data_IF_270137922446
#
_entry.id   IF_270137922446
#
_cell.length_a   1.000
_cell.length_b   1.000
_cell.length_c   1.000
_cell.angle_alpha   90.00
_cell.angle_beta   90.00
_cell.angle_gamma   90.00
#
_symmetry.space_group_name_H-M   'P 1'
#
loop_
_entity.id
_entity.type
_entity.pdbx_description
1 polymer ?
#
# COMPACT_ATOMS: atom_id res chain seq x y z
N UNK A 1 -18.45 -6.83 -0.12
CA UNK A 1 -18.25 -6.54 -1.41
C UNK A 1 -18.57 -5.26 -1.96
N UNK A 2 -16.95 -4.82 -1.45
CA UNK A 2 -16.83 -3.37 -2.03
C UNK A 2 -16.54 -3.48 -3.62
N UNK A 3 -16.93 -2.27 -3.77
CA UNK A 3 -16.91 -2.20 -5.55
C UNK A 3 -15.47 -1.91 -6.03
N UNK A 4 -15.01 -1.49 -6.88
CA UNK A 4 -14.23 -1.28 -7.67
C UNK A 4 -14.17 0.42 -7.63
N UNK A 5 -15.23 0.76 -7.70
CA UNK A 5 -15.94 2.16 -7.49
C UNK A 5 -15.77 3.17 -6.11
N UNK A 6 -16.02 1.84 -5.14
CA UNK A 6 -15.49 2.53 -3.79
C UNK A 6 -14.32 2.47 -3.29
N UNK A 7 -13.17 1.53 -3.88
CA UNK A 7 -11.81 1.13 -3.58
C UNK A 7 -11.65 2.83 -4.67
N UNK A 8 -11.88 3.29 -5.48
CA UNK A 8 -11.60 4.38 -5.90
C UNK A 8 -11.60 5.74 -5.19
N UNK A 9 -13.28 5.55 -4.98
CA UNK A 9 -13.30 6.69 -3.51
C UNK A 9 -12.60 6.81 -2.39
N UNK A 10 -12.52 5.35 -1.93
CA UNK A 10 -11.74 5.75 -0.44
C UNK A 10 -10.03 6.44 -0.59
N UNK A 11 -9.71 5.97 -1.93
CA UNK A 11 -8.01 6.46 -1.86
C UNK A 11 -8.19 7.47 -2.22
N UNK A 12 -9.32 8.47 -3.02
CA UNK A 12 -9.33 9.74 -2.94
C UNK A 12 -9.11 10.64 -2.00
N UNK A 13 -10.06 9.94 -1.00
CA UNK A 13 -10.52 10.23 -0.18
C UNK A 13 -9.70 10.01 1.06
N UNK A 14 -8.90 9.57 0.71
CA UNK A 14 -7.35 8.77 1.36
C UNK A 14 -7.67 7.59 2.64
N UNK A 15 -9.15 7.26 2.69
CA UNK A 15 -9.43 6.62 3.90
C UNK A 15 -8.56 5.20 3.83
N UNK A 16 -7.78 5.27 4.38
CA UNK A 16 -6.41 4.40 5.00
C UNK A 16 -7.23 2.95 5.46
N UNK A 17 -8.51 3.21 5.83
CA UNK A 17 -8.90 2.43 7.25
C UNK A 17 -9.93 1.74 6.25
N UNK A 18 -10.68 2.38 5.66
CA UNK A 18 -11.48 1.74 4.51
C UNK A 18 -10.55 0.46 3.77
N UNK A 19 -9.84 1.35 2.84
CA UNK A 19 -8.87 0.38 1.98
C UNK A 19 -8.28 -1.07 2.94
N UNK A 20 -8.24 -0.72 3.92
CA UNK A 20 -7.92 -1.53 4.96
C UNK A 20 -8.35 -2.84 4.87
N UNK A 21 -9.90 -2.37 5.18
CA UNK A 21 -10.83 -3.40 5.57
C UNK A 21 -11.42 -3.88 4.07
N UNK A 22 -11.01 -3.62 2.59
CA UNK A 22 -11.30 -3.92 1.33
C UNK A 22 -10.29 -5.19 0.95
N UNK A 23 -9.49 -4.88 1.98
CA UNK A 23 -7.84 -6.07 1.48
C UNK A 23 -8.97 -7.47 1.83
N UNK A 24 -9.61 -7.27 3.26
CA UNK A 24 -10.59 -8.97 3.30
C UNK A 24 -11.56 -9.25 2.50
N UNK A 25 -11.47 -9.22 1.31
CA UNK A 25 -12.91 -9.03 0.79
C UNK A 25 -12.69 -10.54 -0.34
N UNK A 26 -13.70 -10.88 -0.39
CA UNK A 26 -13.99 -12.28 -0.99
C UNK A 26 -13.71 -12.39 -2.42
N UNK A 27 -13.39 -11.19 -3.24
CA UNK A 27 -13.20 -10.82 -4.22
C UNK A 27 -11.62 -10.54 -4.93
N UNK A 28 -10.82 -11.69 -5.46
CA UNK A 28 -9.25 -11.10 -5.57
C UNK A 28 -9.23 -9.86 -6.05
N UNK A 29 -9.96 -9.54 -6.99
CA UNK A 29 -9.47 -8.39 -8.15
C UNK A 29 -9.81 -7.01 -7.05
N UNK A 30 -11.13 -7.05 -5.98
CA UNK A 30 -11.24 -5.79 -4.66
C UNK A 30 -9.91 -5.94 -4.04
N UNK A 31 -9.52 -6.90 -3.80
CA UNK A 31 -8.42 -7.67 -3.10
C UNK A 31 -7.25 -6.89 -3.58
N UNK A 32 -6.95 -7.26 -4.50
CA UNK A 32 -5.70 -6.48 -5.17
C UNK A 32 -5.62 -5.15 -5.41
N UNK A 33 -6.73 -4.65 -5.75
CA UNK A 33 -7.13 -2.86 -6.32
C UNK A 33 -6.65 -2.17 -5.09
N UNK A 34 -7.35 -2.90 -3.74
CA UNK A 34 -7.29 -2.44 -2.32
C UNK A 34 -5.73 -2.32 -1.98
N UNK A 35 -4.87 -3.18 -2.15
CA UNK A 35 -3.16 -3.03 -1.86
C UNK A 35 -2.79 -2.45 -3.01
N UNK A 36 -2.91 -2.25 -4.34
CA UNK A 36 -2.28 -0.77 -5.07
C UNK A 36 -2.92 0.22 -4.58
N UNK A 37 -4.10 0.62 -4.38
CA UNK A 37 -4.42 1.81 -3.93
C UNK A 37 -3.81 2.30 -2.51
N UNK A 38 -3.46 1.25 -1.46
CA UNK A 38 -2.90 1.59 -0.08
C UNK A 38 -1.16 1.91 -0.45
N UNK A 39 -0.86 1.21 -1.52
CA UNK A 39 0.60 1.47 -2.04
C UNK A 39 0.64 2.83 -2.61
N UNK A 40 -0.32 3.77 -3.23
CA UNK A 40 -0.36 4.72 -4.04
C UNK A 40 -0.28 5.84 -2.90
N UNK A 41 -1.16 5.61 -1.93
CA UNK A 41 -1.56 6.39 -0.60
C UNK A 41 0.15 6.52 0.24
N UNK A 42 0.62 5.70 0.08
CA UNK A 42 1.96 5.85 0.51
C UNK A 42 1.83 5.38 2.21
N UNK A 43 0.66 5.18 2.70
CA UNK A 43 0.64 5.40 4.23
C UNK A 43 1.50 4.79 5.17
N UNK A 44 1.82 4.82 6.36
CA UNK A 44 2.53 3.58 6.98
C UNK A 44 1.84 2.46 7.94
N UNK A 45 0.91 3.19 7.76
CA UNK A 45 -0.45 2.25 8.46
C UNK A 45 -0.86 1.13 7.33
N UNK A 46 -0.24 1.11 6.19
CA UNK A 46 -0.45 0.59 4.90
C UNK A 46 0.44 -1.07 5.21
N UNK A 47 1.66 -0.75 5.34
CA UNK A 47 3.00 -1.42 5.43
C UNK A 47 2.62 -3.19 6.34
N UNK A 48 2.17 -3.09 7.45
CA UNK A 48 1.57 -4.32 8.35
C UNK A 48 0.67 -4.90 7.13
N UNK A 49 -0.44 -4.27 7.04
CA UNK A 49 -1.37 -5.18 6.41
C UNK A 49 -0.80 -5.69 4.96
N UNK A 50 -0.21 -4.58 3.90
CA UNK A 50 0.54 -5.16 3.18
C UNK A 50 1.24 -6.59 2.90
N UNK A 51 2.65 -6.63 4.00
CA UNK A 51 3.28 -7.07 4.49
C UNK A 51 2.68 -8.42 4.44
N UNK A 52 1.66 -8.68 5.16
CA UNK A 52 0.65 -10.28 5.79
C UNK A 52 -0.01 -10.59 4.43
N UNK A 53 -0.63 -9.37 3.89
CA UNK A 53 -0.94 -10.08 2.42
C UNK A 53 -0.08 -10.37 1.39
N UNK A 54 1.01 -9.88 1.19
CA UNK A 54 2.36 -10.43 0.42
C UNK A 54 2.73 -12.21 0.91
N UNK A 55 2.30 -12.43 2.30
CA UNK A 55 3.16 -13.54 2.21
C UNK A 55 1.73 -14.94 2.54
N UNK A 56 0.04 -14.39 2.74
CA UNK A 56 -0.85 -14.94 3.15
C UNK A 56 -2.03 -15.30 2.14
N UNK A 57 -2.10 -14.25 1.36
CA UNK A 57 -2.97 -13.95 0.39
C UNK A 57 -3.27 -15.56 -0.50
N UNK A 58 -4.83 -16.07 -0.73
CA UNK A 58 -4.15 -17.88 -1.30
C UNK A 58 -3.99 -17.16 -2.86
N UNK A 59 -4.25 -16.01 -3.02
CA UNK A 59 -3.83 -15.37 -4.89
C UNK A 59 -2.69 -14.95 -5.21
N UNK A 60 -1.98 -15.71 -5.94
CA UNK A 60 -0.86 -15.16 -6.43
C UNK A 60 -0.89 -13.61 -6.97
N UNK A 61 -1.36 -13.49 -7.95
CA UNK A 61 -2.10 -12.04 -8.39
C UNK A 61 -2.30 -11.22 -7.12
N UNK A 62 -2.52 -11.46 -5.90
CA UNK A 62 -2.72 -10.56 -5.35
C UNK A 62 -1.65 -10.16 -4.19
N UNK A 63 -1.08 -11.63 -4.21
CA UNK A 63 0.33 -11.06 -3.23
C UNK A 63 1.49 -10.45 -4.00
N UNK A 64 1.89 -10.92 -5.44
CA UNK A 64 2.19 -9.86 -6.60
C UNK A 64 1.94 -7.90 -6.22
N UNK A 65 0.39 -7.90 -6.56
CA UNK A 65 -0.43 -6.35 -5.89
C UNK A 65 0.37 -6.20 -4.79
N UNK A 66 0.44 -7.12 -3.73
CA UNK A 66 1.16 -6.58 -2.28
C UNK A 66 1.88 -6.44 -2.14
N UNK A 67 2.86 -7.06 -2.63
CA UNK A 67 4.68 -7.17 -3.25
C UNK A 67 5.08 -5.62 -3.90
N UNK A 68 4.14 -5.09 -4.33
CA UNK A 68 4.15 -4.15 -5.28
C UNK A 68 3.93 -2.97 -4.62
N UNK A 69 3.02 -2.86 -3.80
CA UNK A 69 2.45 -1.77 -3.13
C UNK A 69 3.80 -1.45 -1.63
N UNK A 70 3.90 -2.40 -1.29
CA UNK A 70 4.44 -2.42 -0.32
C UNK A 70 6.11 -1.54 -0.78
N UNK A 71 6.63 -2.33 -1.41
CA UNK A 71 7.84 -1.55 -2.06
C UNK A 71 7.71 0.03 -2.23
N UNK A 72 6.46 0.60 -2.90
CA UNK A 72 5.72 1.63 -3.45
C UNK A 72 5.82 2.35 -2.00
N UNK A 73 5.24 2.10 -0.98
CA UNK A 73 5.22 2.40 0.66
C UNK A 73 6.85 3.15 1.46
N UNK A 74 7.21 1.73 1.25
CA UNK A 74 9.02 1.56 1.75
C UNK A 74 9.57 2.42 0.99
N UNK A 75 9.17 2.32 0.17
CA UNK A 75 10.58 3.23 -1.04
C UNK A 75 10.15 4.68 -1.04
N UNK A 76 8.84 5.26 -0.94
CA UNK A 76 8.22 6.42 -0.29
C UNK A 76 8.88 7.28 1.06
N UNK A 77 8.52 5.81 1.68
CA UNK A 77 8.97 6.18 3.14
C UNK A 77 10.93 7.10 3.20
N UNK A 78 11.43 5.74 2.07
CA UNK A 78 12.72 6.18 2.32
C UNK A 78 13.21 7.39 2.35
N UNK A 79 12.05 8.03 0.79
CA UNK A 79 12.18 9.34 0.10
C UNK A 79 12.44 11.00 1.36
N UNK A 80 11.09 10.55 1.68
CA UNK A 80 10.69 11.05 3.25
C UNK A 80 11.57 11.57 4.20
N UNK A 81 12.60 10.32 4.25
CA UNK A 81 13.07 9.88 5.46
C UNK A 81 14.78 10.28 4.95
N UNK A 82 15.30 10.71 3.73
CA UNK A 82 16.32 10.94 3.04
C UNK A 82 16.29 12.63 2.72
N UNK A 83 14.33 13.09 2.61
CA UNK A 83 14.80 14.53 2.39
C UNK A 83 15.04 14.83 3.90
N UNK A 84 14.78 14.05 5.47
CA UNK A 84 15.09 14.89 6.45
C UNK A 84 16.56 14.66 7.38
N UNK A 85 17.21 13.80 6.46
CA UNK A 85 18.72 14.12 6.79
C UNK A 85 19.17 15.06 5.85
N UNK A 86 19.48 16.29 6.44
CA UNK A 86 20.45 17.27 6.03
C UNK A 86 22.09 16.73 5.36
N UNK A 87 21.97 16.22 3.97
CA UNK A 87 23.12 15.67 3.60
C UNK A 87 23.96 16.50 3.76
N UNK A 88 24.97 17.10 4.48
CA UNK A 88 26.38 17.67 4.38
C UNK A 88 27.18 17.09 3.78
N UNK A 89 27.36 17.28 3.02
CA UNK A 89 28.56 16.64 2.08
C UNK A 89 29.74 16.74 2.61
N UNK A 90 30.43 15.54 2.78
CA UNK A 90 31.83 15.43 3.80
C UNK A 90 32.91 16.21 2.78
N UNK A 91 33.22 17.12 3.65
CA UNK A 91 34.09 18.42 3.75
C UNK A 91 35.43 17.27 3.41
N UNK A 92 36.22 17.39 2.63
CA UNK A 92 37.55 16.93 2.74
C UNK A 92 37.87 17.57 1.27
#
# INVERSE_FOLDING_TARGET
>A
MATLDDIDAMRDDRDVDGLIRALADEDEFVRSQAALSLGTLADPKATEPLERMRNEDPSASVREAAATAYRWVVGRLREVEAAREPKTPPTR
#
